data_IF_388313439711
#
_entry.id   IF_388313439711
#
_cell.length_a   1.000
_cell.length_b   1.000
_cell.length_c   1.000
_cell.angle_alpha   90.00
_cell.angle_beta   90.00
_cell.angle_gamma   90.00
#
_symmetry.space_group_name_H-M   'P 1'
#
loop_
_entity.id
_entity.type
_entity.pdbx_description
1 polymer ?
#
# COMPACT_ATOMS: atom_id res chain seq x y z
N UNK A 1 20.87 12.61 15.42
CA UNK A 1 19.48 12.93 15.05
C UNK A 1 18.12 12.58 15.84
N UNK A 2 17.05 13.31 16.31
CA UNK A 2 16.24 13.15 16.71
C UNK A 2 15.40 11.75 16.98
N UNK A 3 14.30 11.02 17.68
CA UNK A 3 14.34 9.67 17.66
C UNK A 3 12.74 10.30 17.05
N UNK A 4 12.27 9.65 15.92
CA UNK A 4 10.65 10.04 15.94
C UNK A 4 9.28 9.17 16.64
N UNK A 5 8.95 9.75 16.94
CA UNK A 5 7.89 9.46 18.06
C UNK A 5 6.59 8.86 16.73
N UNK A 6 6.18 9.58 15.75
CA UNK A 6 5.45 9.13 14.01
C UNK A 6 5.76 7.46 14.20
N UNK A 7 4.77 6.53 13.94
CA UNK A 7 4.83 4.63 13.41
C UNK A 7 5.42 4.15 14.70
N UNK A 8 5.81 5.14 16.12
CA UNK A 8 5.59 4.25 17.48
C UNK A 8 3.86 3.65 17.84
N UNK A 9 3.49 2.45 18.20
CA UNK A 9 2.67 2.00 18.64
C UNK A 9 2.55 2.22 20.14
N UNK A 10 1.37 2.32 21.08
CA UNK A 10 0.98 2.81 22.38
C UNK A 10 1.92 1.82 23.28
N UNK A 11 2.27 0.83 23.32
CA UNK A 11 3.28 0.53 24.03
C UNK A 11 4.66 0.56 24.20
N UNK A 12 5.05 0.77 22.30
CA UNK A 12 6.62 1.60 22.53
C UNK A 12 6.52 2.93 23.17
N UNK A 13 5.15 3.68 22.93
CA UNK A 13 5.01 5.18 23.21
C UNK A 13 5.03 5.06 25.01
N UNK A 14 4.37 4.04 25.43
CA UNK A 14 4.24 3.75 27.08
C UNK A 14 5.91 3.40 27.78
N UNK A 15 7.07 2.37 26.84
CA UNK A 15 8.30 2.62 27.08
C UNK A 15 9.23 3.66 27.27
N UNK A 16 8.57 4.78 26.14
CA UNK A 16 9.39 5.46 25.90
C UNK A 16 8.90 6.75 27.19
N UNK A 17 7.67 7.18 27.72
CA UNK A 17 7.24 7.92 28.25
C UNK A 17 7.61 7.34 29.97
N UNK A 18 8.10 6.01 30.12
CA UNK A 18 8.55 5.52 31.74
C UNK A 18 10.06 5.62 31.27
N UNK A 19 10.53 5.47 30.43
CA UNK A 19 11.97 6.13 30.54
C UNK A 19 12.44 7.09 30.61
N UNK A 20 11.56 8.66 30.45
CA UNK A 20 11.38 9.50 30.35
C UNK A 20 10.72 10.10 32.15
N UNK A 21 10.69 9.28 32.27
CA UNK A 21 9.90 9.56 34.19
C UNK A 21 8.66 10.25 33.76
N UNK A 22 7.81 10.29 33.12
CA UNK A 22 6.49 10.71 32.80
C UNK A 22 5.21 9.66 33.19
N UNK A 23 4.30 9.95 33.26
CA UNK A 23 3.28 9.32 34.04
C UNK A 23 2.84 8.52 32.51
N UNK A 24 2.36 7.24 33.14
CA UNK A 24 1.82 6.40 32.11
C UNK A 24 0.83 6.40 30.68
N UNK A 25 -0.32 7.37 31.68
CA UNK A 25 -0.99 7.78 30.66
C UNK A 25 -0.35 9.21 29.48
N UNK A 26 0.47 9.68 29.77
CA UNK A 26 0.78 10.28 28.69
C UNK A 26 1.26 9.92 27.83
N UNK A 27 1.97 8.52 26.98
CA UNK A 27 1.43 7.75 26.49
C UNK A 27 0.14 7.63 25.42
N UNK A 28 -0.90 7.75 26.08
CA UNK A 28 -1.67 8.02 25.08
C UNK A 28 -2.26 9.25 24.54
N UNK A 29 -1.85 10.03 25.55
CA UNK A 29 -2.12 11.72 25.13
C UNK A 29 -0.78 12.08 24.19
N UNK A 30 0.38 11.18 23.90
CA UNK A 30 1.25 11.35 22.86
C UNK A 30 0.54 11.06 21.54
N UNK A 31 -0.26 9.36 21.72
CA UNK A 31 -0.65 9.00 20.72
C UNK A 31 -2.17 9.57 19.84
N UNK A 32 -2.83 10.31 20.58
CA UNK A 32 -3.87 11.13 20.56
C UNK A 32 -3.51 12.50 19.68
N UNK A 33 -2.37 13.55 20.22
CA UNK A 33 -2.03 14.16 19.46
C UNK A 33 -1.57 13.75 18.09
N UNK A 34 -0.68 12.90 18.09
CA UNK A 34 0.07 12.24 16.76
C UNK A 34 -1.28 11.79 15.64
N UNK A 35 -1.67 11.15 16.01
CA UNK A 35 -2.59 10.14 15.15
C UNK A 35 -3.96 10.73 15.37
N UNK A 36 -4.12 11.09 16.11
CA UNK A 36 -6.12 11.87 15.80
C UNK A 36 -6.21 13.34 16.06
N UNK A 37 -4.83 13.95 16.35
CA UNK A 37 -4.97 15.78 15.67
C UNK A 37 -4.12 16.01 14.73
N UNK A 38 -2.92 14.65 14.62
CA UNK A 38 -2.12 14.88 13.07
C UNK A 38 -0.94 16.81 13.91
N UNK A 39 -1.06 16.73 14.92
CA UNK A 39 0.49 17.77 15.13
C UNK A 39 1.87 17.70 14.43
N UNK A 40 2.41 18.38 13.76
CA UNK A 40 3.55 18.63 13.43
C UNK A 40 4.64 18.50 14.36
N UNK A 41 5.20 19.46 15.62
CA UNK A 41 5.49 19.45 16.18
C UNK A 41 5.32 18.76 18.26
N UNK A 42 6.41 19.05 19.30
CA UNK A 42 6.18 18.34 20.64
C UNK A 42 5.62 19.50 21.13
N UNK A 43 6.01 20.53 20.67
CA UNK A 43 5.04 22.08 21.27
C UNK A 43 3.67 22.39 21.06
N UNK A 44 2.80 22.01 20.16
CA UNK A 44 1.22 21.59 20.01
C UNK A 44 0.60 20.92 20.94
N UNK A 45 1.44 20.00 21.52
CA UNK A 45 0.78 19.11 22.57
C UNK A 45 0.77 19.53 24.08
N UNK A 46 -0.29 20.86 23.97
CA UNK A 46 -0.89 21.66 25.08
C UNK A 46 -1.03 20.92 26.43
N UNK A 47 -2.04 19.54 26.68
CA UNK A 47 -1.73 19.41 27.68
C UNK A 47 -0.76 18.30 28.21
N UNK A 48 0.06 18.23 27.75
CA UNK A 48 1.51 17.84 28.41
C UNK A 48 2.03 19.45 29.00
N UNK A 49 2.97 18.73 30.11
CA UNK A 49 3.43 20.50 30.98
C UNK A 49 4.38 20.77 29.89
N UNK A 50 5.02 22.33 30.01
CA UNK A 50 5.87 23.09 29.31
C UNK A 50 7.30 21.79 29.89
N UNK A 51 7.62 21.96 30.83
CA UNK A 51 8.64 20.90 31.12
C UNK A 51 8.86 19.63 30.40
N UNK A 52 7.72 19.13 30.60
CA UNK A 52 8.21 17.51 29.54
C UNK A 52 8.17 18.17 28.22
N UNK A 53 7.38 18.62 27.85
CA UNK A 53 7.24 19.15 26.06
C UNK A 53 8.78 19.32 26.05
N UNK A 54 9.44 20.18 26.46
CA UNK A 54 10.68 21.11 26.24
C UNK A 54 11.73 19.57 26.89
N UNK A 55 11.39 19.04 27.93
CA UNK A 55 12.30 17.75 27.99
C UNK A 55 12.17 16.36 26.77
N UNK A 56 11.33 16.64 26.38
CA UNK A 56 10.74 15.34 25.12
C UNK A 56 11.37 15.92 23.80
N UNK A 57 11.20 17.18 23.18
CA UNK A 57 11.62 18.30 22.43
C UNK A 57 13.47 17.94 22.20
N UNK A 58 14.19 17.51 23.35
CA UNK A 58 15.51 17.51 23.12
C UNK A 58 15.96 15.86 22.62
N UNK A 59 14.88 15.31 22.64
CA UNK A 59 15.66 13.82 22.12
C UNK A 59 14.76 13.31 21.43
N UNK A 60 13.33 13.71 21.02
CA UNK A 60 12.34 13.19 20.06
C UNK A 60 11.63 14.29 19.63
N UNK A 61 10.91 14.09 18.04
CA UNK A 61 10.36 14.87 17.36
C UNK A 61 8.99 14.18 16.95
N UNK A 62 7.93 14.59 16.45
CA UNK A 62 6.96 14.05 15.72
C UNK A 62 7.18 13.08 14.85
N UNK A 63 8.30 13.82 13.64
CA UNK A 63 8.79 13.13 12.62
C UNK A 63 8.16 13.19 11.17
N UNK A 64 6.79 13.65 10.96
CA UNK A 64 6.02 13.67 10.08
C UNK A 64 6.89 14.10 8.76
N UNK A 65 7.40 12.94 7.60
CA UNK A 65 7.78 13.86 6.74
C UNK A 65 6.90 14.52 5.40
N UNK A 66 7.12 15.54 5.27
CA UNK A 66 5.99 16.46 4.49
C UNK A 66 6.17 16.24 2.79
N UNK A 67 5.62 16.26 1.91
CA UNK A 67 5.39 16.30 0.52
C UNK A 67 6.40 17.15 -0.10
N UNK A 68 7.25 16.44 -0.76
CA UNK A 68 8.02 17.82 -1.66
C UNK A 68 7.53 18.31 -2.96
N UNK A 69 6.84 17.26 -3.60
CA UNK A 69 5.67 17.66 -4.90
C UNK A 69 4.53 17.39 -4.51
N UNK A 70 3.47 17.88 -5.64
CA UNK A 70 2.39 17.51 -6.18
C UNK A 70 2.48 17.95 -7.33
N UNK A 71 1.34 16.96 -7.96
CA UNK A 71 0.64 17.16 -9.30
C UNK A 71 -0.72 16.92 -9.07
N UNK A 72 -1.78 17.04 -10.16
CA UNK A 72 -3.29 17.64 -10.07
C UNK A 72 -3.56 17.27 -11.38
N UNK A 73 -4.38 16.03 -11.17
CA UNK A 73 -5.21 15.08 -12.63
C UNK A 73 -6.22 16.00 -13.02
N UNK A 74 -6.70 16.03 -14.14
CA UNK A 74 -8.10 16.71 -14.49
C UNK A 74 -8.93 15.60 -13.90
N UNK A 75 -8.93 14.94 -13.47
CA UNK A 75 -10.24 14.35 -12.89
C UNK A 75 -10.12 14.13 -10.88
N UNK A 76 -9.37 14.92 -11.17
CA UNK A 76 -9.13 15.56 -9.19
C UNK A 76 -8.20 15.03 -8.68
N UNK A 77 -7.94 13.59 -9.24
CA UNK A 77 -6.77 12.71 -8.74
C UNK A 77 -5.76 13.36 -8.09
N UNK A 78 -4.84 13.55 -7.35
CA UNK A 78 -3.65 13.96 -6.29
C UNK A 78 -2.49 13.05 -6.64
N UNK A 79 -1.47 13.14 -6.89
CA UNK A 79 -0.40 12.98 -7.03
C UNK A 79 1.19 13.40 -5.95
N UNK A 80 1.19 12.88 -4.79
CA UNK A 80 2.22 13.18 -3.91
C UNK A 80 3.61 13.01 -4.03
N UNK A 81 4.66 13.59 -4.15
CA UNK A 81 6.15 12.92 -4.08
C UNK A 81 6.47 13.09 -2.61
N UNK A 82 7.01 11.71 -1.87
CA UNK A 82 7.57 11.74 -0.31
C UNK A 82 9.18 11.96 -0.33
N UNK A 83 10.20 12.46 -0.16
CA UNK A 83 11.53 12.14 0.07
C UNK A 83 11.56 11.17 1.34
N UNK A 84 11.95 9.89 0.98
CA UNK A 84 12.24 9.01 2.18
C UNK A 84 13.45 8.48 2.24
N UNK A 85 13.48 7.81 3.51
CA UNK A 85 14.96 7.35 4.17
C UNK A 85 14.69 5.68 4.17
N UNK A 86 15.24 4.93 2.85
CA UNK A 86 14.88 3.58 3.22
C UNK A 86 15.71 2.82 3.34
N UNK A 87 15.73 1.55 4.17
CA UNK A 87 16.76 0.82 4.75
C UNK A 87 16.52 -0.83 4.02
N UNK A 88 17.41 -1.61 3.38
CA UNK A 88 17.87 -2.84 2.58
C UNK A 88 17.72 -3.60 3.90
N UNK A 89 17.53 -3.50 5.59
CA UNK A 89 16.99 -4.59 6.59
C UNK A 89 15.53 -4.35 6.35
N UNK A 90 14.99 -5.71 7.02
CA UNK A 90 13.45 -6.23 7.32
C UNK A 90 13.54 -5.87 8.95
N UNK A 91 12.27 -5.66 9.28
CA UNK A 91 11.65 -5.53 10.55
C UNK A 91 11.59 -4.38 11.25
N UNK A 92 10.83 -4.05 12.29
CA UNK A 92 10.66 -2.91 13.07
C UNK A 92 11.56 -2.64 14.17
N UNK A 93 11.89 -1.44 14.56
CA UNK A 93 12.50 -1.11 15.13
C UNK A 93 14.29 -1.28 14.95
N UNK A 94 14.55 -1.47 14.19
CA UNK A 94 16.01 -2.37 13.49
C UNK A 94 17.03 -0.52 14.27
N UNK A 95 17.81 -0.45 14.28
CA UNK A 95 18.69 0.30 14.73
C UNK A 95 19.48 0.26 13.14
N UNK A 96 18.83 1.32 12.51
CA UNK A 96 19.91 1.29 11.39
C UNK A 96 20.91 2.73 11.34
N UNK A 97 21.99 2.72 11.48
CA UNK A 97 22.87 3.83 11.34
C UNK A 97 22.40 4.79 10.22
N UNK A 98 22.70 5.86 10.13
CA UNK A 98 22.84 6.78 8.87
C UNK A 98 23.11 6.80 7.67
N UNK A 99 24.22 5.87 7.77
CA UNK A 99 25.39 5.34 6.43
C UNK A 99 24.26 4.19 5.87
N UNK A 100 23.36 3.41 6.98
CA UNK A 100 22.41 2.35 6.29
C UNK A 100 21.47 2.71 5.43
N UNK A 101 21.06 3.83 5.89
CA UNK A 101 20.03 4.56 5.09
C UNK A 101 20.11 5.44 3.43
N UNK A 102 19.68 4.84 2.59
CA UNK A 102 19.36 5.24 1.37
C UNK A 102 18.54 6.19 0.80
N UNK A 103 18.96 7.39 0.33
CA UNK A 103 17.74 8.40 0.26
C UNK A 103 17.19 7.92 -1.19
N UNK A 104 15.49 7.99 -1.20
CA UNK A 104 14.82 7.42 -2.37
C UNK A 104 13.58 8.47 -2.23
N UNK A 105 12.88 8.38 -3.28
CA UNK A 105 11.42 8.94 -2.67
C UNK A 105 10.43 8.17 -3.59
N UNK A 106 9.08 8.48 -2.93
CA UNK A 106 7.69 7.51 -3.30
C UNK A 106 6.68 8.59 -3.51
N UNK A 107 5.64 7.85 -4.32
CA UNK A 107 4.45 8.44 -4.68
C UNK A 107 3.47 8.00 -3.89
N UNK A 108 2.84 9.01 -3.06
CA UNK A 108 1.04 8.66 -2.83
C UNK A 108 0.37 9.02 -3.73
N UNK A 109 -0.98 8.55 -3.99
CA UNK A 109 -2.08 8.83 -5.12
C UNK A 109 -3.33 9.09 -3.82
N UNK A 110 -3.93 10.34 -4.42
CA UNK A 110 -5.01 10.56 -3.17
C UNK A 110 -6.54 10.25 -4.87
N UNK A 111 -6.88 9.83 -5.13
CA UNK A 111 -8.22 9.16 -5.41
C UNK A 111 -9.69 10.06 -4.91
N UNK A 112 -9.78 11.07 -5.65
CA UNK A 112 -11.55 11.45 -4.96
C UNK A 112 -12.45 10.80 -5.71
N UNK A 113 -13.61 10.56 -5.01
CA UNK A 113 -14.68 9.97 -5.16
C UNK A 113 -15.74 10.58 -4.56
N UNK A 114 -17.14 10.81 -4.64
CA UNK A 114 -18.08 11.75 -4.18
C UNK A 114 -18.16 11.90 -2.59
N UNK A 115 -18.43 10.46 -2.13
CA UNK A 115 -18.02 10.79 -1.18
C UNK A 115 -17.10 9.73 0.00
N UNK A 116 -15.81 9.77 -0.57
CA UNK A 116 -14.88 9.10 -0.64
C UNK A 116 -13.61 9.61 -0.78
N UNK A 117 -12.68 9.69 -0.12
CA UNK A 117 -11.49 9.65 -0.64
C UNK A 117 -10.36 8.75 -0.13
N UNK A 118 -9.79 8.18 -0.98
CA UNK A 118 -8.95 6.97 -1.06
C UNK A 118 -7.48 7.23 -0.90
N UNK A 119 -6.45 7.21 -0.20
CA UNK A 119 -5.50 6.88 -0.55
C UNK A 119 -4.82 5.40 -0.90
N UNK A 120 -4.05 5.84 -2.20
CA UNK A 120 -3.28 5.26 -2.46
C UNK A 120 -1.76 5.22 -1.77
N UNK A 121 -1.30 4.60 -1.19
CA UNK A 121 0.11 4.21 0.26
C UNK A 121 1.17 3.31 -0.62
N UNK A 122 1.91 4.22 -0.74
CA UNK A 122 3.41 3.08 -0.92
C UNK A 122 4.17 2.79 0.29
N UNK A 123 4.70 1.82 0.38
CA UNK A 123 5.37 0.80 1.34
C UNK A 123 6.87 1.11 1.25
N UNK A 124 7.51 0.94 -0.22
CA UNK A 124 8.95 0.71 -0.21
C UNK A 124 9.34 1.91 -1.65
N UNK A 125 10.43 2.30 -1.40
CA UNK A 125 10.88 2.96 -2.74
C UNK A 125 11.78 1.86 -3.49
N UNK A 126 11.11 1.80 -5.25
CA UNK A 126 11.11 0.49 -5.92
C UNK A 126 10.17 -0.91 -5.31
N UNK A 127 11.42 -1.90 -6.05
CA UNK A 127 10.35 -2.81 -5.61
C UNK A 127 10.87 -3.97 -6.71
N UNK A 128 11.17 -5.30 -5.28
CA UNK A 128 12.09 -6.13 -5.64
C UNK A 128 11.53 -7.48 -6.90
N UNK A 129 10.23 -7.44 -6.95
CA UNK A 129 8.94 -8.40 -7.43
C UNK A 129 9.64 -8.29 -9.26
N UNK A 130 10.19 -7.25 -9.95
CA UNK A 130 10.16 -7.13 -11.00
C UNK A 130 9.40 -7.28 -11.97
N UNK A 131 8.16 -7.31 -11.43
CA UNK A 131 6.38 -7.54 -12.59
C UNK A 131 7.44 -6.60 -13.77
N UNK A 132 7.37 -6.79 -14.95
CA UNK A 132 7.69 -6.81 -16.13
C UNK A 132 6.73 -4.81 -16.88
N UNK A 133 5.73 -4.90 -16.51
CA UNK A 133 4.34 -4.03 -16.74
C UNK A 133 4.26 -2.97 -15.87
N UNK A 134 5.69 -2.52 -14.72
CA UNK A 134 5.19 -1.78 -13.53
C UNK A 134 6.32 -0.80 -13.13
N UNK A 135 6.28 -0.05 -13.67
CA UNK A 135 7.10 0.71 -13.17
C UNK A 135 8.23 1.12 -12.16
N UNK A 136 7.18 0.89 -11.41
CA UNK A 136 7.93 0.72 -9.74
C UNK A 136 9.17 -0.75 -9.45
N UNK A 137 8.52 -1.76 -10.35
CA UNK A 137 9.06 -3.31 -10.46
C UNK A 137 10.11 -2.81 -11.49
N UNK A 138 10.47 -1.95 -12.48
CA UNK A 138 11.28 -2.04 -13.04
C UNK A 138 12.88 -1.42 -12.80
N UNK A 139 12.23 -0.24 -12.06
CA UNK A 139 13.42 0.66 -11.35
C UNK A 139 14.44 -0.27 -10.19
N UNK A 140 14.04 -1.63 -9.84
CA UNK A 140 14.66 -2.16 -8.87
C UNK A 140 14.25 -1.81 -7.43
N UNK A 141 15.26 -2.23 -6.56
CA UNK A 141 14.47 -1.96 -5.41
C UNK A 141 15.78 -1.45 -4.59
N UNK A 142 15.21 0.30 -3.74
CA UNK A 142 16.29 1.01 -3.54
C UNK A 142 16.05 0.82 -1.90
N UNK A 143 14.84 0.08 -1.19
CA UNK A 143 14.67 -0.50 0.36
C UNK A 143 13.00 -0.19 0.96
N UNK A 144 13.22 -0.66 2.05
CA UNK A 144 11.78 -0.58 3.05
C UNK A 144 11.62 0.89 4.12
N UNK A 145 10.61 1.12 3.71
CA UNK A 145 9.91 2.08 4.25
C UNK A 145 9.61 2.01 6.01
N UNK A 146 10.11 2.78 6.39
CA UNK A 146 9.60 2.77 7.98
C UNK A 146 7.84 3.22 8.09
N UNK A 147 7.35 2.28 9.35
CA UNK A 147 5.74 2.28 10.14
C UNK A 147 5.92 4.16 9.96
N UNK A 148 6.63 5.27 10.09
CA UNK A 148 6.34 6.48 10.05
C UNK A 148 6.74 7.00 8.82
N UNK A 149 7.61 6.69 7.71
CA UNK A 149 6.93 7.08 6.42
C UNK A 149 5.73 6.92 5.78
N UNK A 150 5.42 5.60 6.22
CA UNK A 150 3.60 5.17 5.73
C UNK A 150 2.87 6.12 6.27
N UNK A 151 3.27 6.05 7.40
CA UNK A 151 1.72 6.99 8.20
C UNK A 151 2.38 8.91 7.66
N UNK A 152 3.41 8.63 7.58
CA UNK A 152 3.44 10.48 6.89
C UNK A 152 2.93 10.64 5.54
N UNK A 153 2.69 9.53 4.99
CA UNK A 153 1.54 9.66 3.80
C UNK A 153 0.32 10.41 4.13
N UNK A 154 -0.31 9.39 5.11
CA UNK A 154 -1.78 10.06 5.90
C UNK A 154 -1.77 11.39 6.25
N UNK A 155 -1.05 12.04 6.75
CA UNK A 155 -1.01 12.70 7.84
C UNK A 155 -0.55 13.95 6.91
N UNK A 156 0.45 13.84 6.23
CA UNK A 156 0.96 14.84 5.16
C UNK A 156 0.22 15.61 3.85
N UNK A 157 -0.88 14.61 3.15
CA UNK A 157 -1.38 15.08 2.07
C UNK A 157 -2.36 16.16 2.53
N UNK A 158 -2.83 16.85 1.66
CA UNK A 158 -3.55 17.77 1.85
C UNK A 158 -5.29 17.74 2.31
N UNK A 159 -5.80 16.73 1.74
CA UNK A 159 -6.91 15.84 2.47
C UNK A 159 -6.51 14.92 3.36
N UNK A 160 -5.90 14.92 4.08
CA UNK A 160 -5.55 14.15 5.47
C UNK A 160 -6.91 14.21 6.32
N UNK A 161 -7.47 15.08 6.63
CA UNK A 161 -9.09 15.11 7.22
C UNK A 161 -10.13 14.08 6.60
N UNK A 162 -10.05 14.52 4.92
CA UNK A 162 -11.24 13.61 4.16
C UNK A 162 -11.11 12.20 4.22
N UNK A 163 -9.30 11.73 4.18
CA UNK A 163 -9.56 10.38 4.31
C UNK A 163 -10.25 9.51 4.52
N UNK A 164 -11.07 8.53 3.91
CA UNK A 164 -11.86 7.40 4.26
C UNK A 164 -11.84 5.67 4.17
N UNK A 165 -10.59 5.66 2.98
CA UNK A 165 -9.95 4.79 2.31
C UNK A 165 -8.51 4.62 2.36
N UNK A 166 -8.10 3.36 2.00
CA UNK A 166 -6.45 2.91 2.05
C UNK A 166 -6.02 1.93 0.96
N UNK A 167 -5.63 1.92 0.58
CA UNK A 167 -5.29 0.92 -0.53
C UNK A 167 -3.76 0.88 -0.88
N UNK A 168 -3.25 -0.16 -0.36
CA UNK A 168 -1.18 -0.42 -0.21
C UNK A 168 -1.13 -0.97 -1.75
N UNK A 169 -1.38 -0.47 -2.62
CA UNK A 169 -1.17 -0.46 -4.13
C UNK A 169 -0.16 0.70 -4.97
N UNK A 170 0.29 1.34 -4.36
CA UNK A 170 1.72 2.32 -4.34
C UNK A 170 2.76 1.73 -5.01
N UNK A 171 3.95 1.66 -4.41
CA UNK A 171 5.38 1.98 -4.82
C UNK A 171 5.91 0.54 -3.26
N UNK A 172 6.14 -0.57 -4.71
CA UNK A 172 6.68 -1.68 -3.56
C UNK A 172 5.68 -3.06 -3.35
N UNK A 173 6.20 -3.96 -2.75
CA UNK A 173 5.68 -5.09 -2.68
C UNK A 173 4.76 -4.78 -0.88
N UNK A 174 3.91 -4.99 0.14
CA UNK A 174 3.68 -4.27 0.74
C UNK A 174 4.14 -6.19 1.98
N UNK A 175 3.80 -6.85 1.62
CA UNK A 175 4.20 -8.45 2.41
C UNK A 175 5.33 -8.55 2.19
N UNK A 176 6.57 -7.84 1.85
CA UNK A 176 7.78 -8.27 1.27
C UNK A 176 8.76 -6.86 2.85
N UNK A 177 7.81 -5.86 2.43
CA UNK A 177 7.99 -4.89 3.97
C UNK A 177 6.57 -4.85 5.44
N UNK A 178 6.38 -6.46 5.36
CA UNK A 178 5.40 -6.81 6.43
C UNK A 178 5.31 -6.00 7.64
N UNK A 179 6.45 -6.59 8.75
CA UNK A 179 6.23 -5.64 9.77
C UNK A 179 5.92 -4.22 10.00
N UNK A 180 6.71 -3.57 8.75
CA UNK A 180 6.21 -1.77 9.07
C UNK A 180 4.72 -1.94 8.58
N UNK A 181 4.45 -2.71 7.61
CA UNK A 181 3.19 -2.38 6.68
C UNK A 181 2.14 -2.86 8.06
N UNK A 182 2.46 -4.02 9.02
CA UNK A 182 1.14 -4.20 9.82
C UNK A 182 1.30 -3.22 10.65
N UNK A 183 2.44 -3.14 11.06
CA UNK A 183 2.62 -1.94 12.06
C UNK A 183 1.67 -0.58 11.50
N UNK A 184 1.57 0.46 10.58
CA UNK A 184 0.81 1.07 9.85
C UNK A 184 -0.69 1.23 10.07
N UNK A 185 -1.05 -0.13 9.95
CA UNK A 185 -2.27 -0.77 9.73
C UNK A 185 -2.79 -1.18 11.15
N UNK A 186 -1.92 -1.21 12.01
CA UNK A 186 -2.34 -1.18 13.61
C UNK A 186 -2.77 0.22 14.01
N UNK A 187 -1.67 1.49 13.71
CA UNK A 187 -1.99 2.69 13.91
C UNK A 187 -3.64 3.09 13.24
N UNK A 188 -3.22 2.58 11.99
CA UNK A 188 -4.72 3.08 11.42
C UNK A 188 -6.03 2.15 12.20
N UNK A 189 -6.12 1.08 12.39
CA UNK A 189 -6.59 0.57 12.84
C UNK A 189 -7.87 0.74 14.44
N UNK A 190 -6.46 0.84 15.46
CA UNK A 190 -6.59 1.28 16.86
C UNK A 190 -7.32 2.19 17.05
N UNK A 191 -7.54 2.05 18.26
CA UNK A 191 -8.85 3.02 19.27
C UNK A 191 -7.97 4.46 19.26
N UNK A 192 -6.56 4.42 19.65
CA UNK A 192 -5.73 4.89 19.71
C UNK A 192 -4.68 6.00 19.07
N UNK A 193 -5.45 5.11 17.65
CA UNK A 193 -4.86 6.30 16.19
C UNK A 193 -5.84 6.98 15.84
N UNK A 194 -6.07 6.33 14.15
CA UNK A 194 -6.64 6.33 13.32
C UNK A 194 -8.51 5.87 13.44
N UNK A 195 -8.67 4.98 14.39
CA UNK A 195 -9.83 4.61 14.62
C UNK A 195 -10.46 3.83 13.42
N UNK A 196 -9.30 3.73 12.46
CA UNK A 196 -10.27 3.15 10.98
C UNK A 196 -11.03 1.64 11.24
N UNK A 197 -12.00 1.52 10.75
CA UNK A 197 -12.68 0.29 10.26
C UNK A 197 -11.72 -0.88 9.55
N UNK A 198 -11.11 -2.04 9.53
CA UNK A 198 -10.11 -2.52 8.46
C UNK A 198 -11.16 -3.10 7.26
N UNK A 199 -12.18 -3.20 6.86
CA UNK A 199 -12.80 -2.90 6.20
C UNK A 199 -12.47 -1.73 5.37
N UNK A 200 -11.81 -0.35 5.36
CA UNK A 200 -11.68 0.64 4.73
C UNK A 200 -10.10 1.00 3.93
N UNK A 201 -9.40 -0.75 4.35
CA UNK A 201 -7.91 -0.78 4.05
C UNK A 201 -7.84 -2.09 3.41
N UNK A 202 -7.44 -1.62 1.86
CA UNK A 202 -7.10 -3.16 1.35
C UNK A 202 -5.47 -3.05 0.97
N UNK A 203 -5.13 -4.19 1.50
CA UNK A 203 -3.45 -4.44 1.45
C UNK A 203 -3.43 -5.87 0.09
N UNK A 204 -2.71 -4.95 -1.42
CA UNK A 204 -2.34 -5.80 -2.31
C UNK A 204 -1.27 -6.21 -2.08
N UNK A 205 -0.99 -7.44 -2.56
CA UNK A 205 0.30 -8.73 -2.33
C UNK A 205 0.25 -9.37 -3.74
N UNK A 206 1.64 -9.69 -4.62
CA UNK A 206 1.94 -10.87 -5.59
C UNK A 206 2.26 -11.73 -4.88
N UNK A 207 1.84 -12.33 -3.43
CA UNK A 207 1.22 -13.71 -2.97
C UNK A 207 2.68 -14.20 -2.13
N UNK A 208 3.42 -13.43 -1.60
CA UNK A 208 4.39 -13.79 -0.66
C UNK A 208 4.44 -15.06 0.05
N UNK A 209 3.87 -16.00 0.12
CA UNK A 209 3.65 -17.24 0.39
C UNK A 209 4.02 -17.28 2.40
N UNK A 210 5.11 -16.73 3.11
CA UNK A 210 5.50 -16.84 4.37
C UNK A 210 4.82 -15.73 5.08
N UNK A 211 4.78 -14.74 4.49
CA UNK A 211 4.01 -13.35 4.88
C UNK A 211 2.93 -13.40 4.86
N UNK A 212 1.81 -13.82 3.65
CA UNK A 212 1.01 -14.17 3.32
C UNK A 212 0.16 -14.81 4.32
N UNK A 213 0.57 -15.53 4.78
CA UNK A 213 0.17 -16.90 5.48
C UNK A 213 0.10 -16.04 6.83
N UNK A 214 1.08 -15.07 7.73
CA UNK A 214 0.85 -14.56 8.64
C UNK A 214 -0.36 -13.34 8.45
N UNK A 215 -0.49 -12.22 7.59
CA UNK A 215 -1.60 -11.67 7.23
C UNK A 215 -2.70 -12.43 7.41
N UNK A 216 -3.43 -13.67 6.82
CA UNK A 216 -4.49 -14.31 6.63
C UNK A 216 -4.86 -14.82 8.31
N UNK A 217 -3.94 -14.75 9.35
CA UNK A 217 -3.84 -14.92 10.59
C UNK A 217 -4.26 -14.10 11.30
N UNK A 218 -3.32 -12.87 11.27
CA UNK A 218 -3.35 -11.63 12.18
C UNK A 218 -4.07 -10.48 11.49
N UNK A 219 -4.51 -10.34 10.43
CA UNK A 219 -4.89 -9.00 9.47
C UNK A 219 -6.35 -9.17 9.37
N UNK A 220 -7.20 -8.16 9.67
CA UNK A 220 -8.77 -8.20 9.05
C UNK A 220 -8.99 -7.72 7.98
N UNK A 221 -7.74 -6.60 7.66
CA UNK A 221 -8.31 -5.71 6.64
C UNK A 221 -8.34 -6.52 5.08
N UNK A 222 -8.85 -6.18 3.83
CA UNK A 222 -8.94 -6.21 3.05
C UNK A 222 -8.17 -7.12 2.47
N UNK A 223 -7.73 -8.26 1.49
CA UNK A 223 -7.26 -8.80 0.72
C UNK A 223 -6.99 -8.06 -0.81
N UNK A 224 -6.22 -7.98 -1.44
CA UNK A 224 -6.20 -8.07 -3.23
C UNK A 224 -4.61 -8.41 -3.54
N UNK A 225 -5.03 -9.66 -4.90
CA UNK A 225 -3.96 -10.32 -5.27
C UNK A 225 -3.54 -10.19 -6.17
N UNK A 226 -2.57 -10.25 -6.87
CA UNK A 226 -2.41 -9.46 -8.02
C UNK A 226 -1.84 -10.95 -8.96
N UNK A 227 -2.82 -11.42 -9.80
CA UNK A 227 -3.00 -12.17 -10.48
C UNK A 227 -2.43 -12.30 -11.63
N UNK A 228 -2.80 -11.49 -12.43
CA UNK A 228 -2.64 -11.08 -13.60
C UNK A 228 -2.97 -12.07 -14.65
N UNK A 229 -2.45 -13.30 -15.02
CA UNK A 229 -2.41 -14.52 -15.52
C UNK A 229 -2.29 -16.06 -14.79
N UNK A 230 -3.62 -16.49 -15.33
CA UNK A 230 -3.62 -17.72 -15.18
C UNK A 230 -3.04 -19.00 -15.68
N UNK A 231 -1.98 -18.93 -16.18
CA UNK A 231 -1.04 -19.79 -16.96
C UNK A 231 0.45 -19.70 -16.75
N UNK A 232 1.13 -20.62 -15.87
CA UNK A 232 2.16 -20.14 -14.94
C UNK A 232 3.44 -19.94 -16.05
N UNK A 233 3.50 -20.24 -17.22
CA UNK A 233 4.30 -19.82 -18.60
C UNK A 233 4.44 -18.37 -18.25
N UNK A 234 3.01 -18.18 -18.89
CA UNK A 234 2.77 -16.71 -19.36
C UNK A 234 2.67 -15.88 -18.24
N UNK A 235 2.69 -15.93 -17.03
CA UNK A 235 2.55 -15.46 -15.75
C UNK A 235 3.85 -14.93 -15.45
N UNK A 236 4.94 -15.99 -15.78
CA UNK A 236 6.40 -15.40 -15.15
C UNK A 236 7.09 -14.95 -16.26
N UNK A 237 6.84 -14.84 -17.46
CA UNK A 237 7.23 -13.92 -18.58
C UNK A 237 6.84 -12.33 -18.26
N UNK A 238 5.80 -12.40 -17.48
CA UNK A 238 5.28 -10.80 -16.81
C UNK A 238 5.79 -10.47 -15.74
N UNK A 239 5.67 -11.57 -14.67
CA UNK A 239 5.91 -11.64 -13.30
C UNK A 239 6.65 -12.33 -12.60
N UNK A 240 8.02 -12.16 -12.83
CA UNK A 240 9.22 -13.19 -12.45
C UNK A 240 9.09 -13.79 -11.29
N UNK A 241 8.26 -13.30 -9.90
CA UNK A 241 7.77 -13.79 -8.78
C UNK A 241 7.26 -15.09 -9.46
N UNK A 242 6.42 -15.67 -10.11
CA UNK A 242 5.98 -16.53 -10.10
C UNK A 242 6.68 -18.14 -10.24
N UNK A 243 7.98 -17.83 -10.40
CA UNK A 243 9.56 -18.27 -10.02
C UNK A 243 9.47 -18.92 -8.36
N UNK A 244 9.31 -17.93 -7.75
CA UNK A 244 9.51 -18.08 -6.22
C UNK A 244 8.24 -18.28 -5.51
N UNK A 245 6.83 -17.48 -6.05
CA UNK A 245 5.60 -17.63 -5.44
C UNK A 245 4.73 -18.33 -6.66
N UNK A 246 4.18 -19.23 -6.83
CA UNK A 246 3.48 -19.72 -7.99
C UNK A 246 1.63 -19.25 -7.56
N UNK A 247 1.34 -18.50 -8.63
CA UNK A 247 -0.26 -18.40 -8.31
C UNK A 247 -0.94 -19.18 -7.73
N UNK A 248 -0.76 -20.69 -8.18
CA UNK A 248 -1.91 -21.85 -7.59
C UNK A 248 -1.88 -21.99 -6.17
N UNK A 249 -0.44 -21.89 -5.57
CA UNK A 249 0.05 -22.12 -4.34
C UNK A 249 -0.62 -20.99 -3.60
N UNK A 250 -0.47 -19.83 -3.92
CA UNK A 250 -1.30 -18.82 -3.42
C UNK A 250 -2.43 -18.76 -3.14
N UNK A 251 -3.47 -19.08 -4.06
CA UNK A 251 -4.74 -19.82 -4.21
C UNK A 251 -4.77 -20.76 -3.15
N UNK A 252 -4.00 -21.59 -3.64
CA UNK A 252 -4.70 -23.15 -2.25
C UNK A 252 -4.49 -22.39 -1.20
N UNK A 253 -3.22 -21.47 -0.80
CA UNK A 253 -3.16 -21.09 0.48
C UNK A 253 -4.29 -20.48 1.01
N UNK A 254 -5.25 -19.35 0.01
CA UNK A 254 -6.44 -18.74 0.43
C UNK A 254 -7.55 -19.37 0.70
N UNK A 255 -7.59 -20.64 0.09
CA UNK A 255 -8.65 -21.43 -0.15
C UNK A 255 -9.02 -21.71 1.21
N UNK A 256 -7.38 -21.89 1.97
CA UNK A 256 -8.25 -22.83 3.74
C UNK A 256 -8.10 -21.77 5.11
N UNK A 257 -8.34 -20.05 3.84
CA UNK A 257 -9.58 -19.30 5.23
C UNK A 257 -10.88 -18.91 4.46
N UNK A 258 -11.77 -18.96 5.81
CA UNK A 258 -13.20 -18.35 5.80
C UNK A 258 -12.93 -16.87 5.07
N UNK A 259 -13.57 -16.20 4.64
CA UNK A 259 -13.89 -15.05 4.27
C UNK A 259 -15.28 -14.47 3.94
N UNK A 260 -15.71 -15.27 4.74
CA UNK A 260 -17.73 -15.51 5.10
C UNK A 260 -17.56 -13.89 5.77
N UNK A 261 -18.01 -12.54 5.53
CA UNK A 261 -18.01 -12.00 6.82
C UNK A 261 -17.35 -10.86 6.45
N UNK A 262 -16.58 -10.49 7.31
CA UNK A 262 -15.66 -8.88 7.16
C UNK A 262 -14.70 -8.55 5.99
N UNK A 263 -13.62 -9.78 6.14
CA UNK A 263 -12.66 -9.75 5.02
C UNK A 263 -12.99 -10.07 4.01
N UNK A 264 -12.95 -9.63 2.63
CA UNK A 264 -12.62 -9.69 1.01
C UNK A 264 -11.64 -9.86 0.83
N UNK A 265 -11.68 -11.23 -0.36
CA UNK A 265 -10.54 -11.38 -1.09
C UNK A 265 -10.80 -10.88 -2.37
N UNK A 266 -9.54 -10.42 -3.24
CA UNK A 266 -9.92 -9.45 -4.65
C UNK A 266 -9.16 -10.48 -5.22
N UNK A 267 -8.87 -10.62 -6.53
CA UNK A 267 -7.68 -10.60 -7.73
C UNK A 267 -7.83 -9.88 -8.67
N UNK A 268 -6.57 -9.08 -8.81
CA UNK A 268 -6.53 -7.92 -9.74
C UNK A 268 -5.49 -8.88 -10.79
N UNK A 269 -6.55 -7.61 -12.30
CA UNK A 269 -5.95 -8.80 -13.46
C UNK A 269 -5.54 -7.70 -14.30
N UNK A 270 -4.48 -6.97 -14.89
CA UNK A 270 -3.94 -5.94 -15.71
C UNK A 270 -4.61 -6.86 -17.09
N UNK A 271 -4.97 -6.43 -17.95
CA UNK A 271 -5.46 -6.88 -19.71
C UNK A 271 -4.86 -6.61 -20.46
N UNK A 272 -4.02 -7.41 -20.96
CA UNK A 272 -3.04 -6.93 -22.13
C UNK A 272 -3.79 -7.73 -23.68
N UNK A 273 -3.28 -6.77 -24.67
CA UNK A 273 -4.20 -7.15 -25.34
C UNK A 273 -3.77 -8.22 -26.24
N UNK A 274 -4.33 -9.28 -26.89
CA UNK A 274 -3.92 -10.45 -27.47
C UNK A 274 -3.17 -11.52 -26.62
N UNK A 275 -2.74 -11.04 -25.56
CA UNK A 275 -1.76 -11.89 -24.48
C UNK A 275 -2.50 -12.91 -23.51
N UNK A 276 -3.07 -11.98 -22.90
CA UNK A 276 -3.96 -12.56 -21.33
C UNK A 276 -5.52 -12.53 -21.24
N UNK A 277 -6.33 -11.58 -22.59
CA UNK A 277 -7.63 -11.58 -22.67
C UNK A 277 -8.29 -12.46 -23.40
N UNK A 278 -7.65 -13.52 -23.53
CA UNK A 278 -8.52 -14.50 -24.26
C UNK A 278 -9.75 -15.31 -23.66
N UNK A 279 -11.03 -16.07 -24.42
CA UNK A 279 -11.64 -16.60 -23.53
C UNK A 279 -11.01 -17.90 -22.98
N UNK A 280 -9.62 -18.74 -23.00
CA UNK A 280 -9.16 -19.30 -22.87
C UNK A 280 -8.61 -19.11 -21.43
N UNK A 281 -8.12 -17.76 -21.16
CA UNK A 281 -8.04 -17.29 -20.06
C UNK A 281 -8.62 -16.95 -19.16
N UNK A 282 -10.19 -16.24 -19.09
CA UNK A 282 -11.19 -16.14 -18.97
C UNK A 282 -11.90 -17.77 -18.15
N UNK A 283 -11.33 -18.77 -19.17
CA UNK A 283 -11.80 -20.16 -18.40
C UNK A 283 -11.21 -20.71 -17.33
N UNK A 284 -10.04 -20.09 -17.63
CA UNK A 284 -9.00 -20.82 -16.32
C UNK A 284 -9.50 -20.30 -15.33
N UNK A 285 -9.36 -18.81 -15.49
CA UNK A 285 -9.78 -17.86 -13.91
C UNK A 285 -10.95 -18.96 -13.57
N UNK A 286 -11.74 -19.30 -14.01
CA UNK A 286 -13.51 -19.40 -13.63
C UNK A 286 -13.18 -20.79 -13.04
N UNK A 287 -11.64 -21.95 -13.97
CA UNK A 287 -11.77 -23.05 -12.76
C UNK A 287 -11.19 -22.68 -11.54
N UNK A 288 -9.67 -22.21 -12.20
CA UNK A 288 -8.41 -21.93 -10.86
C UNK A 288 -9.55 -21.12 -9.53
N UNK A 289 -10.48 -20.54 -9.70
CA UNK A 289 -11.12 -19.58 -8.34
C UNK A 289 -12.12 -20.21 -8.08
N UNK A 290 -12.43 -21.04 -8.77
CA UNK A 290 -13.95 -22.42 -8.48
C UNK A 290 -13.76 -22.24 -6.61
N UNK A 291 -14.91 -22.13 -6.48
CA UNK A 291 -15.37 -22.63 -4.63
C UNK A 291 -14.34 -21.53 -3.88
N UNK A 292 -14.11 -20.77 -4.28
CA UNK A 292 -13.62 -19.09 -3.30
C UNK A 292 -14.24 -18.60 -3.42
N UNK A 293 -14.90 -17.41 -2.08
CA UNK A 293 -16.12 -16.47 -2.50
C UNK A 293 -14.97 -15.38 -2.44
N UNK A 294 -14.53 -14.68 -3.68
CA UNK A 294 -13.70 -13.88 -3.99
C UNK A 294 -14.27 -12.84 -5.40
N UNK A 295 -13.86 -11.68 -5.57
CA UNK A 295 -14.53 -10.65 -6.50
C UNK A 295 -12.70 -10.54 -7.61
N UNK A 296 -13.15 -10.37 -8.16
CA UNK A 296 -11.98 -10.07 -9.58
C UNK A 296 -12.21 -8.69 -10.00
N UNK A 297 -11.05 -7.65 -10.34
CA UNK A 297 -10.90 -6.84 -11.11
C UNK A 297 -10.19 -6.62 -11.97
N UNK A 298 -10.58 -5.75 -13.07
CA UNK A 298 -9.63 -5.91 -14.55
C UNK A 298 -9.72 -4.53 -14.48
N UNK A 299 -8.25 -4.95 -14.59
CA UNK A 299 -7.53 -3.37 -14.82
C UNK A 299 -6.94 -3.55 -16.39
N UNK A 300 -7.39 -1.83 -16.52
CA UNK A 300 -6.90 -1.74 -18.28
C UNK A 300 -5.36 -1.20 -18.22
N UNK A 301 -4.65 -2.13 -18.58
CA UNK A 301 -3.33 -1.25 -18.91
C UNK A 301 -2.95 -0.01 -19.51
N UNK A 302 -1.91 0.66 -18.55
CA UNK A 302 -1.51 1.51 -19.06
C UNK A 302 -0.43 1.74 -19.87
N UNK A 303 -0.05 1.83 -20.95
CA UNK A 303 1.41 1.96 -21.92
C UNK A 303 2.77 2.53 -20.92
N UNK A 304 3.40 1.86 -20.78
CA UNK A 304 4.68 2.01 -20.15
C UNK A 304 6.23 1.70 -21.52
N UNK A 305 7.17 2.23 -21.18
CA UNK A 305 8.38 2.30 -22.39
C UNK A 305 8.70 0.98 -22.38
N UNK A 306 9.22 0.33 -23.38
CA UNK A 306 9.72 -0.69 -23.30
C UNK A 306 8.90 -2.01 -22.89
N UNK A 307 7.64 -2.12 -22.96
CA UNK A 307 6.76 -3.42 -22.63
C UNK A 307 6.21 -3.27 -24.22
N UNK A 308 5.90 -4.62 -24.60
CA UNK A 308 5.37 -4.56 -25.84
C UNK A 308 3.86 -4.98 -26.61
N UNK A 309 3.30 -5.03 -24.97
CA UNK A 309 1.79 -5.29 -24.90
C UNK A 309 1.28 -3.78 -24.97
N UNK A 310 0.30 -4.04 -25.32
CA UNK A 310 -1.06 -2.92 -25.36
C UNK A 310 -2.43 -3.19 -24.63
N UNK A 311 -3.00 -2.23 -24.38
CA UNK A 311 -4.21 -1.92 -23.90
C UNK A 311 -5.09 -3.11 -24.38
N UNK A 312 -6.18 -4.41 -23.82
CA UNK A 312 -7.34 -4.82 -24.75
C UNK A 312 -8.52 -3.50 -24.81
N UNK A 313 -8.77 -4.22 -25.87
CA UNK A 313 -9.67 -3.06 -26.51
C UNK A 313 -11.74 -3.44 -25.57
N UNK A 314 -12.03 -2.01 -25.04
CA UNK A 314 -13.05 -2.21 -24.40
C UNK A 314 -14.15 -3.33 -24.51
N UNK A 315 -14.47 -3.43 -25.96
CA UNK A 315 -15.13 -4.60 -25.94
C UNK A 315 -14.97 -5.82 -25.53
N UNK A 316 -13.49 -6.33 -26.15
CA UNK A 316 -12.57 -7.61 -25.53
C UNK A 316 -12.85 -7.54 -23.76
N UNK A 317 -12.70 -6.16 -23.40
CA UNK A 317 -12.55 -6.03 -21.75
C UNK A 317 -13.99 -6.36 -20.95
N UNK A 318 -14.97 -6.13 -21.84
CA UNK A 318 -16.55 -6.34 -21.37
C UNK A 318 -17.20 -7.63 -21.65
N UNK A 319 -16.67 -8.04 -23.08
CA UNK A 319 -16.84 -9.41 -22.86
C UNK A 319 -15.98 -10.75 -21.94
N UNK A 320 -15.28 -10.52 -22.10
CA UNK A 320 -14.18 -11.29 -20.56
C UNK A 320 -14.82 -11.10 -19.61
N UNK A 321 -14.99 -9.63 -18.41
CA UNK A 321 -16.12 -9.12 -17.72
C UNK A 321 -17.44 -10.41 -17.63
N UNK A 322 -17.93 -9.89 -18.53
CA UNK A 322 -19.64 -10.71 -19.13
C UNK A 322 -19.72 -12.21 -18.57
N UNK A 323 -18.48 -13.22 -19.36
CA UNK A 323 -17.84 -14.20 -18.80
C UNK A 323 -18.02 -14.59 -17.80
N UNK A 324 -17.21 -14.03 -16.79
CA UNK A 324 -16.36 -14.37 -15.21
C UNK A 324 -17.85 -14.20 -15.22
N UNK A 325 -18.48 -13.15 -14.74
CA UNK A 325 -19.82 -12.91 -14.03
C UNK A 325 -21.10 -14.16 -14.41
N UNK A 326 -21.28 -13.95 -15.56
CA UNK A 326 -21.92 -15.12 -15.92
C UNK A 326 -21.53 -16.54 -15.59
N UNK A 327 -20.63 -16.92 -14.68
CA UNK A 327 -19.84 -17.98 -13.90
C UNK A 327 -20.02 -18.12 -13.05
N UNK A 328 -20.71 -16.75 -12.39
CA UNK A 328 -20.75 -16.80 -10.87
C UNK A 328 -19.40 -15.77 -10.26
N UNK A 329 -18.37 -15.52 -10.93
CA UNK A 329 -17.50 -14.81 -10.34
C UNK A 329 -17.57 -13.17 -10.93
N UNK A 330 -18.13 -12.59 -9.56
CA UNK A 330 -18.14 -11.08 -9.46
C UNK A 330 -16.79 -10.59 -9.83
N UNK A 331 -17.35 -10.05 -11.04
CA UNK A 331 -16.11 -9.02 -11.93
C UNK A 331 -16.28 -7.60 -12.36
N UNK A 332 -15.23 -6.74 -11.47
CA UNK A 332 -15.51 -5.39 -12.28
C UNK A 332 -14.41 -4.52 -13.27
N UNK A 333 -14.75 -3.61 -13.71
CA UNK A 333 -13.59 -3.36 -14.60
C UNK A 333 -13.18 -1.81 -13.70
N UNK A 334 -12.18 -1.47 -13.25
CA UNK A 334 -11.46 -0.42 -12.38
C UNK A 334 -11.35 0.93 -13.46
N UNK A 335 -11.78 1.73 -13.03
CA UNK A 335 -11.87 3.06 -13.21
C UNK A 335 -10.35 3.45 -13.25
N UNK A 336 -9.80 3.91 -14.42
CA UNK A 336 -8.98 4.49 -14.51
C UNK A 336 -8.46 5.75 -13.44
N UNK A 337 -7.84 6.15 -12.97
CA UNK A 337 -7.69 7.60 -12.38
C UNK A 337 -5.99 8.38 -12.41
N UNK A 338 -6.22 9.61 -12.84
CA UNK A 338 -4.49 10.08 -12.89
C UNK A 338 -3.67 9.97 -13.60
N UNK A 339 -4.31 9.04 -14.87
CA UNK A 339 -3.48 8.62 -16.32
C UNK A 339 -2.63 9.81 -16.61
N UNK A 340 -3.17 11.04 -17.29
CA UNK A 340 -2.32 12.11 -17.48
C UNK A 340 -1.59 12.70 -16.45
N UNK A 341 -1.13 12.54 -15.29
CA UNK A 341 0.00 12.73 -14.20
C UNK A 341 0.63 11.35 -13.67
N UNK A 342 0.38 10.25 -15.36
CA UNK A 342 1.46 9.00 -14.28
C UNK A 342 0.80 8.46 -13.03
N UNK A 343 -0.05 8.40 -12.24
CA UNK A 343 -0.50 8.19 -11.23
C UNK A 343 -1.49 6.82 -11.35
N UNK A 344 -2.09 6.29 -12.30
CA UNK A 344 -2.34 4.95 -12.63
C UNK A 344 -1.40 4.10 -12.25
N UNK A 345 -2.79 2.81 -11.95
CA UNK A 345 -1.89 1.59 -11.61
C UNK A 345 -0.70 1.15 -12.36
N UNK A 346 0.20 0.61 -11.66
CA UNK A 346 1.47 0.36 -12.24
C UNK A 346 2.34 1.62 -12.78
N UNK A 347 2.25 2.68 -13.08
CA UNK A 347 2.52 3.80 -13.48
C UNK A 347 4.08 4.44 -12.46
N UNK A 348 3.92 4.45 -11.27
CA UNK A 348 4.00 5.28 -9.89
C UNK A 348 5.96 4.49 -10.05
N UNK A 349 6.74 5.70 -10.23
CA UNK A 349 8.23 5.94 -10.19
C UNK A 349 8.91 6.66 -9.60
N UNK A 350 8.64 7.34 -8.74
CA UNK A 350 9.36 7.89 -7.59
C UNK A 350 10.26 9.13 -8.23
N UNK A 351 9.51 9.72 -9.17
CA UNK A 351 9.88 10.78 -10.29
C UNK A 351 8.77 12.12 -10.42
N UNK A 352 9.13 13.13 -10.10
CA UNK A 352 8.81 14.72 -10.83
C UNK A 352 8.77 13.98 -12.26
N UNK A 353 8.25 13.70 -13.11
CA UNK A 353 7.93 14.17 -14.47
C UNK A 353 7.95 15.90 -14.63
N UNK A 354 9.27 16.47 -14.25
CA UNK A 354 9.47 18.22 -14.79
C UNK A 354 8.97 18.32 -15.99
N UNK A 355 7.73 18.55 -16.54
CA UNK A 355 7.25 19.00 -17.71
C UNK A 355 7.99 19.99 -17.74
N UNK A 356 9.54 20.11 -19.10
CA UNK A 356 9.98 21.11 -19.44
C UNK A 356 8.64 22.16 -19.80
#
# INVERSE_FOLDING_TARGET
>A
MKIKLLGKNLDELKKLVAEEGLPGFTAKQIAQWIYVKKVRTIDEMTNLSKAARAALAQKYEVGVTPYAGLQISTDGTKKYLFPVKCSHKRGLNLRVSEDELEDGAIEAVMIPDDERATLCVSSQSGCRMGCRFCMTGRQGFHGHMSAADIISQFIAVDESDRLTNAVFMGMGEPLDNYDNVMRAIEILTADWGFAWSPKRITVSTIGVLPNLKRYLEECKCHLAVSLHDPFAPERLSVMPVQGAWPIQEVIDLIKQYDFTGQRRVSFEYTMFAGFNDTKAHADALIRMLKGLECRMNLIRFHKIPDFPYETSQDVIIENFKTRLNNSGLMTTVRASRGEDILAACGMLAGQHNAKE
#
